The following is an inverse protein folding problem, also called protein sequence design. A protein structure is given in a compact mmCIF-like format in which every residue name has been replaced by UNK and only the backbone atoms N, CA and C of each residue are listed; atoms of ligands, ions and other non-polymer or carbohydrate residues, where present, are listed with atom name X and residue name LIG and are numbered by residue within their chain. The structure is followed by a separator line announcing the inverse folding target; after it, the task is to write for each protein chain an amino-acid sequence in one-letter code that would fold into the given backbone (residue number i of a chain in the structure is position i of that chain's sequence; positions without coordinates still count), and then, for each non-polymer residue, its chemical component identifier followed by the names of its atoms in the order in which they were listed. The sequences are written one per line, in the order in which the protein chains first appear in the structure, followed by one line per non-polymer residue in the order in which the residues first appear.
data_IF_216567773014
#
_entry.id   IF_216567773014
#
_cell.length_a   1.000
_cell.length_b   1.000
_cell.length_c   1.000
_cell.angle_alpha   90.00
_cell.angle_beta   90.00
_cell.angle_gamma   90.00
#
_symmetry.space_group_name_H-M   'P 1'
#
loop_
_entity.id
_entity.type
_entity.pdbx_description
1 polymer ?
#
# COMPACT_ATOMS: atom_id res chain seq x y z
N UNK A 1 -31.26 -32.18 22.07
CA UNK A 1 -29.98 -31.53 22.69
C UNK A 1 -28.53 -31.60 20.95
N UNK A 2 -29.54 -31.92 19.62
CA UNK A 2 -28.75 -31.59 18.16
C UNK A 2 -29.03 -30.53 17.83
N UNK A 3 -29.83 -30.09 18.09
CA UNK A 3 -30.56 -28.71 17.27
C UNK A 3 -29.62 -27.69 17.83
N UNK A 4 -29.57 -27.63 18.73
CA UNK A 4 -28.60 -26.25 19.36
C UNK A 4 -26.64 -25.99 19.12
N UNK A 5 -26.43 -27.08 18.51
CA UNK A 5 -25.12 -27.18 18.40
C UNK A 5 -24.64 -26.68 16.99
N UNK A 6 -26.15 -27.27 16.04
CA UNK A 6 -26.23 -26.53 14.16
C UNK A 6 -26.24 -25.09 13.98
N UNK A 7 -27.14 -24.68 15.09
CA UNK A 7 -27.46 -22.70 15.45
C UNK A 7 -25.84 -22.18 15.50
N UNK A 8 -25.16 -22.55 16.46
CA UNK A 8 -23.87 -22.23 16.51
C UNK A 8 -22.67 -22.13 15.44
N UNK A 9 -22.95 -23.21 14.59
CA UNK A 9 -22.12 -23.87 13.67
C UNK A 9 -22.16 -22.62 12.18
N UNK A 10 -23.93 -22.09 12.48
CA UNK A 10 -24.02 -20.80 11.45
C UNK A 10 -23.88 -19.58 11.46
N UNK A 11 -23.55 -19.45 12.87
CA UNK A 11 -23.17 -17.93 13.22
C UNK A 11 -21.30 -17.86 13.08
N UNK A 12 -20.86 -18.86 13.03
CA UNK A 12 -19.51 -18.73 12.52
C UNK A 12 -19.03 -18.17 11.45
N UNK A 13 -20.16 -18.72 10.50
CA UNK A 13 -19.76 -18.93 9.22
C UNK A 13 -20.04 -17.07 8.36
N UNK A 14 -20.83 -16.80 9.11
CA UNK A 14 -20.97 -15.37 8.77
C UNK A 14 -20.21 -14.37 9.03
N UNK A 15 -19.05 -14.12 9.59
CA UNK A 15 -17.98 -13.54 9.65
C UNK A 15 -16.69 -14.05 8.33
N UNK A 16 -17.43 -13.78 7.39
CA UNK A 16 -16.90 -13.84 5.74
C UNK A 16 -16.01 -12.04 6.00
N UNK A 17 -15.24 -11.87 5.82
CA UNK A 17 -14.48 -10.76 6.13
C UNK A 17 -15.11 -10.00 4.42
N UNK A 18 -16.01 -9.17 4.48
CA UNK A 18 -16.25 -8.13 3.42
C UNK A 18 -14.44 -7.83 2.56
N UNK A 19 -13.86 -8.58 1.65
CA UNK A 19 -13.07 -8.52 1.10
C UNK A 19 -13.52 -7.03 0.27
N UNK A 20 -13.13 -5.44 0.65
CA UNK A 20 -13.34 -4.42 -0.07
C UNK A 20 -12.66 -4.07 -1.27
N UNK A 21 -12.92 -4.92 -2.33
CA UNK A 21 -11.94 -4.79 -3.56
C UNK A 21 -12.12 -3.26 -3.91
N UNK A 22 -11.41 -2.62 -4.08
CA UNK A 22 -11.53 -1.26 -4.24
C UNK A 22 -11.31 -1.09 -5.53
N UNK A 23 -12.61 -0.46 -6.34
CA UNK A 23 -12.53 -0.27 -7.99
C UNK A 23 -11.31 1.00 -7.94
N UNK A 24 -10.70 0.89 -8.70
CA UNK A 24 -9.30 1.90 -9.16
C UNK A 24 -10.46 3.34 -9.31
N UNK A 25 -9.95 4.24 -8.34
CA UNK A 25 -10.64 5.46 -8.84
C UNK A 25 -10.80 6.72 -9.75
N UNK A 26 -11.57 7.09 -10.33
CA UNK A 26 -11.38 7.93 -11.97
C UNK A 26 -10.50 8.60 -11.80
N UNK A 27 -9.90 9.10 -10.85
CA UNK A 27 -8.43 10.17 -10.79
C UNK A 27 -7.02 9.30 -11.27
N UNK A 28 -7.36 7.95 -11.00
CA UNK A 28 -6.24 7.07 -11.17
C UNK A 28 -6.42 6.58 -12.66
N UNK A 29 -5.29 6.62 -13.78
CA UNK A 29 -4.84 6.29 -14.77
C UNK A 29 -5.18 4.49 -15.33
N UNK A 30 -6.35 3.80 -15.70
CA UNK A 30 -6.04 2.52 -15.49
C UNK A 30 -5.27 1.94 -17.24
N UNK A 31 -4.81 2.73 -18.42
CA UNK A 31 -3.84 3.09 -19.17
C UNK A 31 -2.76 3.21 -18.84
N UNK A 32 -1.54 2.22 -18.68
CA UNK A 32 -0.35 2.31 -18.25
C UNK A 32 -0.12 2.20 -16.92
N UNK A 33 -1.01 1.85 -16.03
CA UNK A 33 -0.64 1.95 -14.46
C UNK A 33 0.20 0.22 -14.22
N UNK A 34 1.35 0.66 -13.42
CA UNK A 34 1.95 -0.66 -12.65
C UNK A 34 2.08 -0.58 -11.38
N UNK A 35 1.37 0.05 -10.95
CA UNK A 35 1.28 -0.32 -9.28
C UNK A 35 0.43 0.77 -8.81
N UNK A 36 -0.37 0.43 -7.93
CA UNK A 36 -1.08 1.39 -7.27
C UNK A 36 -1.67 0.85 -5.86
N UNK A 37 -1.01 1.69 -4.74
CA UNK A 37 -0.96 0.99 -3.19
C UNK A 37 -2.08 2.07 -2.63
N UNK A 38 -3.24 1.90 -2.34
CA UNK A 38 -4.59 2.79 -2.08
C UNK A 38 -4.48 2.88 -0.11
N UNK A 39 -3.20 1.83 0.33
CA UNK A 39 -2.85 1.65 1.76
C UNK A 39 -4.15 1.17 2.82
N UNK A 40 -5.12 0.69 1.88
CA UNK A 40 -6.10 0.34 2.87
C UNK A 40 -6.19 -0.26 4.07
N UNK A 41 -4.96 -0.02 4.59
CA UNK A 41 -4.82 -1.55 6.05
C UNK A 41 -3.88 -1.94 5.49
N UNK A 42 -3.05 -2.48 4.12
CA UNK A 42 -2.25 -2.79 4.06
C UNK A 42 -1.11 -2.12 2.80
N UNK A 43 0.10 -2.85 2.92
CA UNK A 43 0.99 -2.34 1.71
C UNK A 43 0.82 -2.75 0.49
N UNK A 44 -0.76 -3.58 0.10
CA UNK A 44 -0.54 -4.27 -1.30
C UNK A 44 -0.70 -3.31 -2.59
N UNK A 45 -0.12 -4.01 -3.56
CA UNK A 45 -0.53 -3.52 -5.19
C UNK A 45 -1.65 -3.95 -5.47
N UNK A 46 -2.96 -3.09 -5.58
CA UNK A 46 -4.41 -3.37 -6.28
C UNK A 46 -4.27 -3.08 -7.56
N UNK A 47 -3.47 -2.98 -8.81
CA UNK A 47 -3.00 -3.02 -9.79
C UNK A 47 -3.01 -4.27 -10.08
N UNK A 48 -2.94 -4.48 -11.45
CA UNK A 48 -3.05 -5.63 -12.18
C UNK A 48 -1.98 -6.96 -12.11
N UNK A 49 -0.96 -6.07 -11.23
CA UNK A 49 0.37 -6.56 -11.21
C UNK A 49 1.06 -7.16 -10.02
N UNK A 50 0.06 -7.07 -9.20
CA UNK A 50 0.49 -7.39 -7.50
C UNK A 50 1.61 -7.14 -7.16
N UNK A 51 2.31 -6.28 -7.39
CA UNK A 51 3.33 -5.55 -7.12
C UNK A 51 3.79 -5.51 -5.57
N UNK A 52 2.80 -6.37 -4.49
CA UNK A 52 2.54 -6.08 -3.47
C UNK A 52 4.01 -5.34 -2.51
N UNK A 53 3.93 -4.44 -1.50
CA UNK A 53 5.46 -4.10 -0.48
C UNK A 53 5.66 -4.50 0.68
N UNK A 54 6.63 -4.74 0.95
CA UNK A 54 6.91 -5.37 2.29
C UNK A 54 7.56 -4.46 2.98
N UNK A 55 7.18 -4.42 4.49
CA UNK A 55 6.91 -3.58 5.43
C UNK A 55 8.50 -3.81 6.16
N UNK A 56 9.38 -2.50 6.30
CA UNK A 56 10.46 -2.34 7.29
C UNK A 56 10.80 -1.45 8.21
N UNK A 57 12.10 -1.95 8.97
CA UNK A 57 11.77 -0.47 10.20
C UNK A 57 10.66 -0.22 11.52
N UNK A 58 9.81 -0.99 10.95
CA UNK A 58 8.62 -0.85 12.06
C UNK A 58 7.41 0.24 11.56
N UNK A 59 7.78 1.13 10.40
CA UNK A 59 6.81 1.43 9.92
C UNK A 59 5.25 0.97 10.04
N UNK A 60 4.35 1.97 10.33
CA UNK A 60 3.03 1.74 10.99
C UNK A 60 2.07 2.46 10.29
N UNK A 61 0.75 2.00 10.56
CA UNK A 61 0.05 2.31 9.34
C UNK A 61 -0.67 3.61 10.28
N UNK A 62 -1.46 4.93 9.51
CA UNK A 62 -1.56 6.11 10.29
C UNK A 62 -2.85 6.54 9.21
N UNK A 63 -3.30 7.86 9.81
CA UNK A 63 -4.60 8.53 9.28
C UNK A 63 -4.46 9.13 8.35
N UNK A 64 -4.70 9.06 6.88
CA UNK A 64 -4.61 9.64 5.62
C UNK A 64 -4.92 11.01 5.41
N UNK A 65 -4.84 11.90 4.52
CA UNK A 65 -5.31 13.47 3.88
C UNK A 65 -7.08 13.29 4.46
N UNK A 66 -7.93 12.63 4.39
CA UNK A 66 -9.14 12.59 4.62
C UNK A 66 -9.78 12.11 6.39
N UNK A 67 -8.90 12.11 7.02
CA UNK A 67 -9.23 11.41 8.00
C UNK A 67 -9.53 10.41 8.18
N UNK A 68 -9.40 9.24 7.56
CA UNK A 68 -9.46 7.90 7.28
C UNK A 68 -8.24 6.98 8.32
N UNK A 69 -8.99 6.16 9.22
CA UNK A 69 -7.89 5.66 10.30
C UNK A 69 -7.24 4.18 8.91
N UNK A 70 -5.96 3.71 9.33
CA UNK A 70 -5.48 2.99 8.38
C UNK A 70 -5.45 2.95 7.06
N UNK A 71 -5.18 4.19 6.57
CA UNK A 71 -5.45 4.69 4.89
C UNK A 71 -4.27 5.85 4.32
N UNK A 72 -3.15 5.46 5.66
CA UNK A 72 -1.43 5.76 5.27
C UNK A 72 -0.37 4.91 6.25
N UNK A 73 0.48 5.38 5.54
CA UNK A 73 2.18 4.80 6.69
C UNK A 73 2.71 5.97 6.86
N UNK A 74 3.00 5.91 8.25
CA UNK A 74 3.55 7.06 9.13
C UNK A 74 5.19 6.67 8.83
N UNK A 75 6.19 7.23 8.86
CA UNK A 75 7.61 6.80 8.62
C UNK A 75 8.58 7.59 9.65
N UNK A 76 9.14 7.27 10.65
CA UNK A 76 9.62 7.95 11.85
C UNK A 76 11.50 8.46 11.26
N UNK A 77 11.52 8.21 9.99
CA UNK A 77 12.71 8.61 9.55
C UNK A 77 14.42 8.46 10.11
N UNK A 78 14.25 7.09 10.75
CA UNK A 78 15.36 6.15 11.20
C UNK A 78 15.34 5.09 10.19
N UNK A 79 14.70 4.19 9.87
CA UNK A 79 15.07 3.17 9.18
C UNK A 79 13.48 2.58 8.59
N UNK A 80 12.74 3.18 8.61
CA UNK A 80 11.41 3.21 7.65
C UNK A 80 11.24 2.76 6.37
N UNK A 81 10.76 1.70 5.27
CA UNK A 81 10.42 1.68 4.24
C UNK A 81 9.57 0.91 3.46
N UNK A 82 9.22 0.37 2.62
CA UNK A 82 8.10 0.01 1.86
C UNK A 82 8.99 -0.30 0.67
N UNK A 83 9.34 -1.91 0.55
CA UNK A 83 10.01 -2.52 -0.32
C UNK A 83 9.40 -2.97 -1.23
N UNK A 84 9.14 -2.41 -2.27
CA UNK A 84 8.75 -3.61 -3.24
C UNK A 84 9.51 -4.57 -4.18
N UNK A 85 9.42 -5.55 -4.44
CA UNK A 85 10.51 -6.79 -4.84
C UNK A 85 10.26 -6.38 -6.49
N UNK A 86 11.44 -6.36 -7.01
CA UNK A 86 11.99 -5.52 -8.37
C UNK A 86 11.42 -6.83 -9.66
N UNK A 87 9.77 -6.82 -10.14
CA UNK A 87 8.66 -7.28 -11.15
C UNK A 87 9.59 -6.66 -12.20
N UNK A 88 9.47 -7.21 -13.39
CA UNK A 88 10.16 -7.34 -14.58
C UNK A 88 9.17 -5.65 -15.14
N UNK A 89 7.94 -5.44 -14.85
CA UNK A 89 7.45 -4.72 -15.16
C UNK A 89 7.74 -2.81 -14.55
N UNK A 90 8.23 -2.74 -13.43
CA UNK A 90 9.10 -1.87 -13.10
C UNK A 90 10.43 -1.59 -12.94
N UNK A 91 11.28 -2.57 -13.91
CA UNK A 91 12.33 -2.66 -14.47
C UNK A 91 12.30 -1.90 -16.05
N UNK A 92 12.32 -0.27 -15.52
CA UNK A 92 12.56 1.20 -16.73
C UNK A 92 13.70 0.53 -17.09
N UNK A 93 13.59 0.58 -18.50
CA UNK A 93 15.25 0.82 -18.88
C UNK A 93 15.65 1.69 -19.77
N UNK A 94 16.43 2.35 -20.27
CA UNK A 94 17.63 3.48 -20.10
C UNK A 94 16.53 4.42 -21.53
N UNK A 95 15.66 3.90 -21.40
CA UNK A 95 14.79 4.88 -22.76
C UNK A 95 12.75 5.31 -22.49
N UNK A 96 12.94 4.09 -20.97
CA UNK A 96 11.54 4.15 -20.84
C UNK A 96 11.33 5.24 -19.74
N UNK A 97 10.02 5.76 -20.46
CA UNK A 97 9.66 7.30 -19.24
C UNK A 97 8.58 6.63 -18.27
N UNK A 98 8.26 6.91 -17.37
CA UNK A 98 7.57 6.42 -16.24
C UNK A 98 6.81 7.63 -15.41
N UNK A 99 5.66 7.80 -14.51
CA UNK A 99 5.39 8.69 -13.64
C UNK A 99 5.09 7.99 -12.38
N UNK A 100 5.01 9.38 -11.78
CA UNK A 100 4.62 8.52 -10.23
C UNK A 100 3.48 10.02 -9.73
N UNK A 101 2.39 9.14 -9.11
CA UNK A 101 1.87 10.27 -8.52
C UNK A 101 1.52 10.07 -7.09
N UNK A 102 1.79 11.07 -5.63
CA UNK A 102 1.50 10.57 -4.64
C UNK A 102 1.17 11.33 -3.17
N UNK A 103 0.53 11.17 -2.65
CA UNK A 103 0.48 12.22 -1.39
C UNK A 103 1.26 12.10 -0.51
N UNK A 104 2.27 13.17 -0.08
CA UNK A 104 3.02 12.78 1.06
C UNK A 104 2.82 13.90 2.49
N UNK A 105 3.04 13.94 3.63
CA UNK A 105 3.05 14.87 4.81
C UNK A 105 4.11 14.94 5.40
N UNK A 106 4.87 16.10 5.20
CA UNK A 106 6.22 16.07 5.84
C UNK A 106 6.15 16.83 7.23
N UNK A 107 6.83 15.85 8.20
CA UNK A 107 6.26 16.08 10.00
C UNK A 107 7.93 17.25 10.54
N UNK A 108 8.86 16.97 9.90
CA UNK A 108 9.70 17.84 10.17
C UNK A 108 10.72 17.95 8.85
N UNK A 109 11.44 19.17 9.06
CA UNK A 109 12.10 19.82 7.23
C UNK A 109 13.56 20.19 8.15
N UNK A 110 14.15 18.79 8.13
CA UNK A 110 15.87 19.08 8.49
C UNK A 110 16.86 19.67 7.90
N UNK A 111 16.67 20.85 6.53
CA UNK A 111 17.80 20.78 5.96
C UNK A 111 19.16 20.96 5.54
N UNK A 112 19.75 20.15 6.81
CA UNK A 112 21.21 19.25 6.76
C UNK A 112 20.77 17.74 6.37
N UNK A 113 19.54 16.98 6.21
CA UNK A 113 19.34 15.75 6.01
C UNK A 113 19.10 15.59 4.56
N UNK A 114 19.61 14.27 3.88
CA UNK A 114 19.12 13.87 2.70
C UNK A 114 18.07 12.80 3.07
N UNK A 115 16.92 13.20 2.74
CA UNK A 115 16.01 12.78 2.60
C UNK A 115 15.41 11.84 1.40
N UNK A 116 14.71 10.85 1.54
CA UNK A 116 14.33 10.55 -0.25
C UNK A 116 13.09 10.05 0.10
N UNK A 117 11.86 10.72 -1.12
CA UNK A 117 10.59 10.17 -1.19
C UNK A 117 10.48 8.73 -2.03
N UNK A 118 10.94 8.51 -2.97
CA UNK A 118 11.48 7.85 -3.78
C UNK A 118 12.81 7.45 -4.42
N UNK A 119 13.14 6.08 -3.94
CA UNK A 119 14.44 5.46 -4.54
C UNK A 119 14.91 4.35 -5.06
N UNK A 120 15.18 4.34 -6.44
CA UNK A 120 15.27 2.93 -7.00
C UNK A 120 16.49 2.47 -7.11
N UNK A 121 17.06 1.24 -6.72
CA UNK A 121 18.14 0.56 -6.81
C UNK A 121 18.37 0.32 -8.32
N UNK A 122 19.30 1.12 -8.77
CA UNK A 122 20.49 0.39 -10.17
C UNK A 122 21.33 -0.34 -9.85
N UNK A 123 21.78 -1.83 -10.20
CA UNK A 123 22.75 -2.37 -10.02
C UNK A 123 23.54 -2.58 -11.13
#
# INVERSE_FOLDING_TARGET
MPKLKLLFSLLFVLNSSFAYSQTLPPNVPSNGLIAWYPFNGNANDESTFNNDGNLFGGVSLTTDRFGDPNSAYDFDGVDDFIEIPTPNELVFGNSDDFSINLWFKPVEFDPNTKEHLFKKYAC
#
